data_IF_088099545200
#
_entry.id   IF_088099545200
#
_cell.length_a   1.000
_cell.length_b   1.000
_cell.length_c   1.000
_cell.angle_alpha   90.00
_cell.angle_beta   90.00
_cell.angle_gamma   90.00
#
_symmetry.space_group_name_H-M   'P 1'
#
loop_
_entity.id
_entity.type
_entity.pdbx_description
1 polymer ?
#
# COMPACT_ATOMS: atom_id res chain seq x y z
N UNK A 1 -65.38 44.31 40.16
CA UNK A 1 -64.15 43.94 39.21
C UNK A 1 -63.68 42.52 39.95
N UNK A 2 -64.69 41.67 39.94
CA UNK A 2 -64.48 40.31 40.49
C UNK A 2 -62.69 39.39 40.19
N UNK A 3 -62.49 38.93 41.36
CA UNK A 3 -61.34 37.69 41.22
C UNK A 3 -61.41 37.11 39.95
N UNK A 4 -61.98 36.92 39.60
CA UNK A 4 -62.53 35.63 38.54
C UNK A 4 -61.80 35.65 36.95
N UNK A 5 -61.15 36.77 36.59
CA UNK A 5 -60.87 37.31 35.04
C UNK A 5 -59.01 37.16 35.60
N UNK A 6 -58.58 37.22 36.64
CA UNK A 6 -56.83 36.91 37.16
C UNK A 6 -56.94 35.12 37.07
N UNK A 7 -57.58 34.36 37.41
CA UNK A 7 -58.08 32.87 37.61
C UNK A 7 -57.79 31.85 36.04
N UNK A 8 -58.50 33.09 35.12
CA UNK A 8 -58.21 32.41 33.74
C UNK A 8 -57.30 32.27 33.02
N UNK A 9 -57.05 33.72 32.91
CA UNK A 9 -55.26 34.06 32.06
C UNK A 9 -54.58 32.99 32.47
N UNK A 10 -53.98 32.90 34.15
CA UNK A 10 -52.97 32.13 34.63
C UNK A 10 -53.10 30.87 34.24
N UNK A 11 -54.18 29.97 33.62
CA UNK A 11 -54.31 28.51 33.36
C UNK A 11 -53.89 28.43 31.91
N UNK A 12 -54.66 28.93 31.28
CA UNK A 12 -54.33 28.87 29.81
C UNK A 12 -52.49 29.33 29.55
N UNK A 13 -51.92 29.92 30.14
CA UNK A 13 -50.78 30.29 29.73
C UNK A 13 -49.17 29.13 30.10
N UNK A 14 -50.00 28.09 31.89
CA UNK A 14 -49.45 26.98 31.90
C UNK A 14 -49.44 25.97 31.34
N UNK A 15 -50.71 25.85 30.65
CA UNK A 15 -51.69 24.74 29.70
C UNK A 15 -50.52 25.26 28.71
N UNK A 16 -50.53 26.44 27.63
CA UNK A 16 -49.40 26.12 26.41
C UNK A 16 -48.14 25.78 27.02
N UNK A 17 -47.71 26.73 28.07
CA UNK A 17 -45.81 26.34 28.65
C UNK A 17 -45.55 25.19 28.85
N UNK A 18 -46.31 24.19 29.16
CA UNK A 18 -46.18 22.82 30.01
C UNK A 18 -46.19 22.17 28.36
N UNK A 19 -46.74 22.07 27.20
CA UNK A 19 -47.01 21.86 25.78
C UNK A 19 -45.66 21.74 25.26
N UNK A 20 -45.33 23.10 25.24
CA UNK A 20 -44.23 23.45 24.39
C UNK A 20 -42.79 23.13 24.72
N UNK A 21 -42.48 22.95 26.24
CA UNK A 21 -41.78 22.39 27.06
C UNK A 21 -41.45 20.45 26.62
N UNK A 22 -43.00 19.95 26.90
CA UNK A 22 -42.90 18.64 26.63
C UNK A 22 -42.38 18.12 25.24
N UNK A 23 -43.23 18.72 24.20
CA UNK A 23 -42.91 18.74 22.92
C UNK A 23 -41.70 18.89 22.17
N UNK A 24 -40.66 20.27 22.86
CA UNK A 24 -39.33 20.88 22.36
C UNK A 24 -38.69 19.27 22.90
N UNK A 25 -38.88 18.87 24.42
CA UNK A 25 -37.98 18.04 24.97
C UNK A 25 -37.93 16.54 24.17
N UNK A 26 -38.96 16.25 23.43
CA UNK A 26 -39.49 14.65 23.03
C UNK A 26 -38.71 15.04 21.34
N UNK A 27 -39.03 16.10 21.32
CA UNK A 27 -38.09 16.55 19.81
C UNK A 27 -36.55 16.33 19.73
N UNK A 28 -35.69 17.15 20.79
CA UNK A 28 -34.70 16.72 21.28
C UNK A 28 -34.40 15.39 21.30
N UNK A 29 -34.64 14.77 22.05
CA UNK A 29 -34.70 13.02 22.18
C UNK A 29 -34.71 12.44 21.14
N UNK A 30 -35.82 12.72 19.99
CA UNK A 30 -35.95 11.99 18.82
C UNK A 30 -34.95 12.28 18.11
N UNK A 31 -33.75 13.24 17.86
CA UNK A 31 -33.16 13.77 17.03
C UNK A 31 -31.56 13.36 17.89
N UNK A 32 -31.29 12.71 19.05
CA UNK A 32 -30.27 12.58 19.80
C UNK A 32 -30.36 11.21 19.40
N UNK A 33 -31.66 10.41 18.99
CA UNK A 33 -31.79 8.99 18.58
C UNK A 33 -31.61 8.67 17.18
N UNK A 34 -31.61 9.51 16.27
CA UNK A 34 -31.52 9.17 14.78
C UNK A 34 -29.94 9.62 14.80
N UNK A 35 -29.56 10.66 15.41
CA UNK A 35 -27.96 10.76 15.45
C UNK A 35 -27.26 9.51 15.98
N UNK A 36 -27.97 9.15 17.10
CA UNK A 36 -27.20 7.93 17.58
C UNK A 36 -27.09 6.87 16.77
N UNK A 37 -28.49 6.68 16.23
CA UNK A 37 -28.47 5.54 14.98
C UNK A 37 -27.27 5.80 14.09
N UNK A 38 -27.33 7.07 13.45
CA UNK A 38 -26.69 7.44 12.10
C UNK A 38 -24.98 6.86 12.90
N UNK A 39 -24.67 7.60 13.93
CA UNK A 39 -22.96 7.89 14.23
C UNK A 39 -23.06 6.23 14.44
N UNK A 40 -23.63 5.40 14.87
CA UNK A 40 -23.49 3.47 14.98
C UNK A 40 -23.82 2.77 14.09
N UNK A 41 -24.71 3.08 13.61
CA UNK A 41 -24.77 2.43 12.38
C UNK A 41 -24.40 2.16 11.24
N UNK A 42 -24.06 3.55 10.81
CA UNK A 42 -22.54 3.27 9.54
C UNK A 42 -21.38 3.13 9.86
N UNK A 43 -20.89 4.29 10.99
CA UNK A 43 -19.92 4.02 11.55
C UNK A 43 -18.91 2.75 12.61
N UNK A 44 -19.82 2.27 13.22
CA UNK A 44 -19.76 0.61 13.56
C UNK A 44 -20.05 -0.69 12.66
N UNK A 45 -20.84 -0.72 11.76
CA UNK A 45 -20.84 -1.64 11.04
C UNK A 45 -19.73 -1.35 9.46
N UNK A 46 -19.08 0.09 9.29
CA UNK A 46 -17.85 0.13 8.53
C UNK A 46 -16.34 -0.38 9.43
N UNK A 47 -16.46 0.10 10.79
CA UNK A 47 -15.45 -0.39 11.65
C UNK A 47 -15.11 -2.00 11.87
N UNK A 48 -16.34 -2.80 11.88
CA UNK A 48 -16.25 -4.18 11.89
C UNK A 48 -16.54 -4.73 10.51
N UNK A 49 -16.94 -4.66 9.09
CA UNK A 49 -17.17 -5.37 8.05
C UNK A 49 -15.69 -4.84 7.44
N UNK A 50 -14.94 -3.76 7.65
CA UNK A 50 -13.87 -3.16 7.10
C UNK A 50 -12.72 -4.47 6.89
N UNK A 51 -12.28 -4.98 7.69
CA UNK A 51 -11.16 -5.95 7.74
C UNK A 51 -12.17 -7.33 6.91
N UNK A 52 -13.23 -7.41 7.17
CA UNK A 52 -13.20 -8.11 6.11
C UNK A 52 -14.18 -8.27 4.48
N UNK A 53 -14.35 -6.81 4.13
CA UNK A 53 -14.75 -6.61 3.02
C UNK A 53 -13.23 -6.13 2.31
N UNK A 54 -12.17 -5.65 3.07
CA UNK A 54 -11.00 -5.36 2.64
C UNK A 54 -9.96 -6.30 2.36
N UNK A 55 -9.74 -7.19 3.05
CA UNK A 55 -9.02 -8.87 2.64
C UNK A 55 -9.89 -9.20 1.39
N UNK A 56 -11.17 -9.80 1.59
CA UNK A 56 -12.03 -10.18 0.50
C UNK A 56 -11.68 -9.34 -0.72
N UNK A 57 -12.12 -7.94 -0.70
CA UNK A 57 -11.67 -7.24 -2.10
C UNK A 57 -10.21 -7.41 -2.13
N UNK A 58 -9.29 -7.06 -1.33
CA UNK A 58 -7.76 -7.28 -1.76
C UNK A 58 -7.13 -8.84 -2.40
N UNK A 59 -7.85 -10.05 -1.61
CA UNK A 59 -7.82 -11.28 -1.88
C UNK A 59 -8.10 -11.68 -2.89
N UNK A 60 -9.60 -10.99 -3.74
CA UNK A 60 -10.30 -11.09 -5.09
C UNK A 60 -9.38 -10.08 -6.00
N UNK A 61 -8.82 -9.42 -5.62
CA UNK A 61 -7.65 -8.38 -6.84
C UNK A 61 -6.76 -9.21 -6.97
N UNK A 62 -5.70 -9.54 -5.61
CA UNK A 62 -4.30 -9.92 -5.84
C UNK A 62 -4.65 -12.02 -6.80
N UNK A 63 -5.94 -12.69 -5.87
CA UNK A 63 -5.71 -13.60 -6.74
C UNK A 63 -6.53 -13.62 -7.93
N UNK A 64 -7.51 -12.64 -8.39
CA UNK A 64 -8.95 -13.21 -9.25
C UNK A 64 -8.26 -12.56 -10.41
N UNK A 65 -7.36 -11.43 -10.38
CA UNK A 65 -7.00 -10.60 -11.60
C UNK A 65 -6.06 -11.20 -12.69
N UNK A 66 -5.78 -11.95 -14.07
CA UNK A 66 -4.74 -12.07 -14.73
C UNK A 66 -3.61 -11.10 -15.03
N UNK A 67 -4.26 -9.96 -14.76
CA UNK A 67 -3.37 -8.73 -15.36
C UNK A 67 -2.54 -8.11 -13.67
N UNK A 68 -2.80 -8.76 -12.86
CA UNK A 68 -2.13 -8.76 -11.57
C UNK A 68 -1.13 -9.76 -11.63
N UNK A 69 -1.64 -10.94 -11.88
CA UNK A 69 -0.18 -11.88 -12.17
C UNK A 69 0.52 -11.92 -13.01
N UNK A 70 0.54 -11.38 -14.51
CA UNK A 70 1.66 -10.87 -15.22
C UNK A 70 2.49 -9.41 -14.58
N UNK A 71 1.69 -8.74 -14.07
CA UNK A 71 2.42 -7.87 -13.96
C UNK A 71 3.23 -8.13 -12.47
N UNK A 72 2.96 -8.71 -11.62
CA UNK A 72 3.62 -9.37 -11.16
C UNK A 72 4.94 -10.34 -11.60
N UNK A 73 5.07 -10.58 -12.11
CA UNK A 73 5.87 -11.83 -13.14
C UNK A 73 6.72 -10.71 -13.67
N UNK A 74 6.31 -9.96 -14.51
CA UNK A 74 7.03 -8.97 -14.75
C UNK A 74 8.07 -7.95 -14.03
N UNK A 75 7.44 -7.60 -12.68
CA UNK A 75 7.77 -7.06 -11.87
C UNK A 75 9.19 -7.80 -11.14
N UNK A 76 9.13 -8.85 -11.22
CA UNK A 76 10.56 -9.81 -10.97
C UNK A 76 11.77 -10.06 -12.07
N UNK A 77 11.03 -9.69 -13.02
CA UNK A 77 12.04 -10.23 -14.32
C UNK A 77 12.53 -8.14 -14.56
N UNK A 78 11.56 -7.44 -14.46
CA UNK A 78 12.47 -5.90 -14.08
C UNK A 78 13.54 -5.71 -12.97
N UNK A 79 13.31 -6.10 -11.92
CA UNK A 79 14.28 -6.01 -11.24
C UNK A 79 15.37 -6.58 -10.81
N UNK A 80 15.65 -8.47 -11.85
CA UNK A 80 16.37 -8.82 -11.97
C UNK A 80 16.74 -7.97 -12.83
N UNK A 81 16.43 -7.71 -13.69
CA UNK A 81 16.87 -7.15 -15.30
C UNK A 81 17.84 -5.56 -14.25
N UNK A 82 17.40 -4.95 -13.80
CA UNK A 82 18.07 -3.57 -13.15
C UNK A 82 19.42 -3.84 -12.50
N UNK A 83 19.04 -5.05 -11.65
CA UNK A 83 20.38 -5.58 -10.57
C UNK A 83 21.30 -5.71 -11.96
N UNK A 84 21.01 -6.20 -12.85
CA UNK A 84 21.79 -6.89 -14.00
C UNK A 84 22.40 -5.85 -14.83
N UNK A 85 21.37 -4.64 -14.88
CA UNK A 85 22.07 -3.71 -15.76
C UNK A 85 22.95 -2.53 -14.98
N UNK A 86 22.68 -2.60 -13.59
CA UNK A 86 23.82 -1.81 -12.75
C UNK A 86 25.32 -2.60 -12.19
N UNK A 87 24.89 -3.93 -11.80
CA UNK A 87 26.33 -4.97 -12.30
C UNK A 87 27.20 -4.28 -13.70
N UNK A 88 26.50 -4.64 -14.65
CA UNK A 88 27.27 -4.15 -15.85
C UNK A 88 27.89 -3.04 -15.70
N UNK A 89 26.85 -1.76 -15.66
CA UNK A 89 27.76 -0.60 -15.30
C UNK A 89 28.97 -0.19 -14.46
N UNK A 90 29.21 -0.67 -13.43
CA UNK A 90 29.71 -0.72 -12.16
C UNK A 90 30.84 -1.13 -12.99
N UNK A 91 30.88 -2.78 -13.78
CA UNK A 91 32.05 -3.45 -14.14
C UNK A 91 32.64 -2.54 -15.36
N UNK A 92 31.66 -1.53 -15.92
CA UNK A 92 32.19 -0.70 -17.80
C UNK A 92 32.75 0.28 -16.89
N UNK A 93 32.41 1.06 -15.27
CA UNK A 93 32.89 2.19 -14.37
C UNK A 93 34.07 1.18 -14.03
N UNK A 94 34.26 0.59 -13.43
CA UNK A 94 35.82 -0.16 -12.93
C UNK A 94 36.83 -0.12 -13.92
N UNK A 95 36.55 -1.05 -15.00
CA UNK A 95 37.04 -1.59 -16.40
C UNK A 95 37.40 0.16 -16.85
N UNK A 96 37.07 1.55 -17.18
CA UNK A 96 37.14 2.87 -17.21
C UNK A 96 38.45 3.29 -16.06
N UNK A 97 38.30 2.96 -15.17
CA UNK A 97 39.47 3.35 -13.98
C UNK A 97 40.70 2.54 -13.83
N UNK A 98 40.54 1.22 -15.10
CA UNK A 98 41.95 0.85 -14.73
C UNK A 98 42.48 0.49 -16.59
N UNK A 99 41.65 1.09 -17.53
CA UNK A 99 42.44 1.16 -18.94
C UNK A 99 43.08 1.79 -18.70
N UNK A 100 44.27 1.55 -19.84
CA UNK A 100 44.72 2.90 -20.34
C UNK A 100 44.12 3.46 -22.04
N UNK A 101 44.29 5.29 -21.55
CA UNK A 101 45.23 5.66 -20.41
C UNK A 101 44.18 5.83 -19.40
N UNK A 102 44.81 6.01 -18.25
CA UNK A 102 43.93 6.06 -17.49
C UNK A 102 43.15 7.75 -17.47
N UNK A 103 41.96 7.56 -16.39
CA UNK A 103 41.12 8.46 -16.58
C UNK A 103 41.95 9.86 -15.42
N UNK A 104 41.46 10.97 -16.06
CA UNK A 104 41.84 12.21 -14.82
C UNK A 104 41.35 12.11 -13.83
N UNK A 105 41.88 12.85 -12.78
CA UNK A 105 41.63 12.83 -11.39
C UNK A 105 40.08 13.04 -11.16
N UNK A 106 39.58 14.27 -11.62
CA UNK A 106 38.26 14.53 -11.90
C UNK A 106 37.22 13.70 -12.43
N UNK A 107 37.17 12.93 -13.27
CA UNK A 107 36.72 11.88 -14.32
C UNK A 107 36.65 10.21 -13.02
N UNK A 108 38.26 10.87 -12.44
CA UNK A 108 37.98 9.57 -11.48
C UNK A 108 37.45 9.56 -9.99
N UNK A 109 37.17 10.67 -9.31
CA UNK A 109 35.81 11.19 -8.90
C UNK A 109 34.62 11.21 -8.96
N UNK A 110 34.32 11.34 -10.19
CA UNK A 110 32.89 11.05 -10.91
C UNK A 110 33.00 9.56 -11.08
N UNK A 111 33.43 9.29 -11.11
CA UNK A 111 33.67 7.30 -11.58
C UNK A 111 32.88 6.47 -10.14
N UNK A 112 33.42 7.30 -9.12
CA UNK A 112 33.96 6.48 -7.98
C UNK A 112 32.18 6.89 -7.28
N UNK A 113 31.89 8.19 -7.43
CA UNK A 113 30.31 8.44 -6.88
C UNK A 113 29.54 7.57 -7.83
N UNK A 114 29.89 7.37 -9.22
CA UNK A 114 28.50 7.14 -9.90
C UNK A 114 28.64 5.72 -9.83
N UNK A 115 29.87 4.88 -9.02
CA UNK A 115 29.58 3.51 -8.72
C UNK A 115 29.10 3.08 -7.27
N UNK A 116 29.48 4.38 -6.73
CA UNK A 116 28.48 3.79 -5.37
C UNK A 116 27.17 4.50 -5.62
N UNK A 117 26.65 5.05 -6.14
CA UNK A 117 25.32 5.10 -6.46
C UNK A 117 25.05 3.79 -7.08
N UNK A 118 25.43 3.29 -8.04
CA UNK A 118 25.23 2.30 -8.82
C UNK A 118 24.43 0.49 -7.61
N UNK A 119 26.19 0.80 -6.71
CA UNK A 119 26.02 -0.20 -5.54
C UNK A 119 25.13 -0.21 -4.59
N UNK A 120 24.14 1.35 -4.50
CA UNK A 120 23.01 1.45 -3.29
C UNK A 120 21.99 0.84 -4.30
N UNK A 121 22.03 1.34 -5.46
CA UNK A 121 20.88 0.94 -6.27
C UNK A 121 20.75 -0.60 -6.45
N UNK A 122 21.74 -1.31 -6.63
CA UNK A 122 21.75 -2.78 -6.88
C UNK A 122 21.11 -3.35 -5.53
N UNK A 123 21.95 -3.10 -4.75
CA UNK A 123 21.58 -3.61 -3.02
C UNK A 123 19.80 -3.17 -2.89
N UNK A 124 19.14 -1.84 -3.02
CA UNK A 124 17.94 -1.61 -3.17
C UNK A 124 17.05 -2.68 -3.72
N UNK A 125 17.27 -2.91 -5.15
CA UNK A 125 16.81 -3.76 -6.12
C UNK A 125 16.69 -5.66 -5.43
N UNK A 126 17.73 -5.56 -4.71
CA UNK A 126 17.86 -7.15 -4.34
C UNK A 126 17.38 -7.32 -3.11
N UNK A 127 16.95 -5.90 -2.14
CA UNK A 127 16.36 -6.42 -1.39
C UNK A 127 14.83 -6.06 -1.06
N UNK A 128 14.69 -5.12 -2.37
CA UNK A 128 13.28 -5.05 -2.71
C UNK A 128 12.79 -6.53 -3.78
N UNK A 129 13.46 -7.15 -4.23
CA UNK A 129 13.00 -8.26 -4.71
C UNK A 129 13.26 -9.47 -4.00
N UNK A 130 13.86 -9.66 -2.58
CA UNK A 130 13.82 -10.40 -1.52
C UNK A 130 12.29 -10.07 -0.61
N UNK A 131 12.13 -8.70 -0.13
CA UNK A 131 10.68 -8.62 0.09
C UNK A 131 9.88 -8.85 -0.72
N UNK A 132 9.67 -9.30 -1.65
CA UNK A 132 8.83 -8.87 -2.68
C UNK A 132 8.40 -10.96 -2.60
N UNK A 133 9.93 -11.25 -2.98
CA UNK A 133 9.25 -12.56 -2.76
C UNK A 133 8.99 -13.48 -2.07
N UNK A 134 9.41 -13.24 -0.87
CA UNK A 134 9.22 -13.05 0.88
C UNK A 134 7.66 -13.23 0.73
N UNK A 135 6.40 -12.58 0.14
CA UNK A 135 5.15 -12.08 0.14
C UNK A 135 4.30 -13.58 -0.13
N UNK A 136 4.37 -14.59 0.40
CA UNK A 136 3.70 -15.82 -0.03
C UNK A 136 2.46 -15.78 -0.48
N UNK A 137 1.62 -14.73 -0.39
CA UNK A 137 -0.32 -14.71 -0.16
C UNK A 137 -0.25 -13.51 -1.47
N UNK A 138 0.96 -12.99 -2.13
CA UNK A 138 1.01 -12.51 -3.22
C UNK A 138 1.78 -12.44 -4.22
N UNK A 139 2.64 -11.24 -4.55
CA UNK A 139 3.48 -10.95 -5.67
C UNK A 139 3.99 -12.60 -5.68
N UNK A 140 5.04 -12.75 -4.29
CA UNK A 140 5.57 -13.73 -4.08
C UNK A 140 5.47 -14.72 -4.97
N UNK A 141 4.07 -15.71 -5.06
CA UNK A 141 3.60 -16.94 -5.48
C UNK A 141 3.26 -16.59 -6.88
N UNK A 142 3.14 -15.72 -7.60
CA UNK A 142 3.21 -15.52 -9.13
C UNK A 142 5.25 -15.37 -9.33
N UNK A 143 5.60 -15.02 -9.12
CA UNK A 143 7.20 -15.16 -9.45
C UNK A 143 7.30 -16.39 -10.14
N UNK A 144 8.21 -16.11 -11.95
CA UNK A 144 8.97 -17.10 -12.14
C UNK A 144 9.50 -18.70 -11.59
N UNK A 145 9.32 -19.49 -11.94
CA UNK A 145 9.79 -20.80 -11.67
C UNK A 145 11.27 -20.74 -12.33
N UNK A 146 11.63 -19.48 -13.22
CA UNK A 146 12.88 -19.23 -14.14
C UNK A 146 13.86 -18.34 -12.94
N UNK A 147 12.89 -18.19 -11.79
CA UNK A 147 13.89 -16.90 -10.81
C UNK A 147 14.26 -17.60 -9.65
N UNK A 148 15.73 -16.87 -9.24
CA UNK A 148 16.18 -17.58 -7.87
C UNK A 148 15.03 -17.65 -6.41
N UNK A 149 14.93 -17.97 -5.73
CA UNK A 149 14.32 -17.36 -4.51
C UNK A 149 14.75 -16.47 -3.67
N UNK A 150 15.66 -16.36 -3.51
CA UNK A 150 16.42 -15.31 -2.92
C UNK A 150 17.90 -14.31 -3.99
N UNK A 151 17.80 -12.99 -4.16
CA UNK A 151 19.10 -12.57 -4.26
C UNK A 151 20.19 -12.24 -2.82
N UNK A 152 21.55 -12.19 -3.55
CA UNK A 152 22.75 -11.85 -2.55
C UNK A 152 22.78 -10.67 -2.96
N UNK A 153 23.48 -10.47 -1.48
CA UNK A 153 24.17 -8.57 -1.79
C UNK A 153 25.57 -9.16 -2.25
N UNK A 154 26.17 -10.09 -1.25
CA UNK A 154 27.58 -10.32 -1.32
C UNK A 154 28.09 -11.27 -2.58
N UNK A 155 27.13 -11.80 -3.96
CA UNK A 155 27.50 -12.12 -4.98
C UNK A 155 28.10 -11.08 -6.01
N UNK A 156 29.30 -10.84 -6.52
CA UNK A 156 29.35 -9.96 -7.71
C UNK A 156 28.59 -10.05 -8.38
N UNK A 157 28.00 -10.91 -9.37
CA UNK A 157 27.14 -11.00 -10.51
C UNK A 157 25.87 -11.61 -10.27
N UNK A 158 24.94 -11.26 -10.61
CA UNK A 158 23.12 -12.17 -10.35
C UNK A 158 22.90 -12.59 -11.16
N UNK A 159 22.78 -14.10 -11.47
CA UNK A 159 22.02 -14.79 -12.24
C UNK A 159 20.21 -14.53 -11.99
N UNK A 160 19.83 -14.18 -13.30
CA UNK A 160 18.36 -14.22 -13.44
C UNK A 160 17.86 -15.45 -14.54
N UNK A 161 18.62 -15.89 -14.53
CA UNK A 161 17.75 -17.24 -15.10
C UNK A 161 18.18 -18.72 -14.12
N UNK A 162 16.85 -19.42 -13.99
CA UNK A 162 17.07 -20.39 -13.44
C UNK A 162 17.81 -21.66 -14.62
N UNK A 163 19.09 -21.95 -14.31
CA UNK A 163 19.59 -23.09 -15.24
C UNK A 163 18.59 -24.13 -15.16
N UNK A 164 17.48 -24.32 -15.68
CA UNK A 164 16.78 -25.31 -16.24
C UNK A 164 16.03 -25.58 -17.41
N UNK A 165 16.56 -26.62 -18.50
CA UNK A 165 16.06 -26.47 -20.13
C UNK A 165 14.76 -26.53 -20.00
N UNK A 166 14.84 -25.90 -21.04
CA UNK A 166 13.31 -25.76 -21.91
C UNK A 166 12.85 -27.12 -22.11
N UNK A 167 11.09 -27.89 -21.60
CA UNK A 167 11.33 -28.93 -22.12
C UNK A 167 11.10 -28.81 -23.29
N UNK A 168 12.13 -29.99 -23.83
CA UNK A 168 12.09 -29.86 -25.46
C UNK A 168 10.25 -29.81 -26.10
N UNK A 169 9.82 -28.87 -26.87
CA UNK A 169 8.82 -29.26 -27.85
C UNK A 169 8.88 -30.45 -28.32
N UNK A 170 8.03 -31.89 -27.91
CA UNK A 170 8.12 -32.46 -29.03
C UNK A 170 6.29 -32.99 -29.20
#
# INVERSE_FOLDING_TARGET
MSDDDFQYTAKDAVRHGGAVLTVGVVAIVVVLVLAAMYIFGWGFLAKTSAPWRGEAGKRGQVEGSGDYRVAAYDHFHDLCAQVQSDEASIRNLRREMTTAPKPSDERALQIKASITALENNRAENINQYNADAAKKYTQGQFRSSGLPSRLSLSTEETACTSSSPSPART
#
